data_IF_535337101602
#
_entry.id   IF_535337101602
#
_cell.length_a   1.000
_cell.length_b   1.000
_cell.length_c   1.000
_cell.angle_alpha   90.00
_cell.angle_beta   90.00
_cell.angle_gamma   90.00
#
_symmetry.space_group_name_H-M   'P 1'
#
loop_
_entity.id
_entity.type
_entity.pdbx_description
1 polymer ?
#
# COMPACT_ATOMS: atom_id res chain seq x y z
N UNK A 1 -9.51 -16.45 -9.46
CA UNK A 1 -8.39 -16.58 -8.81
C UNK A 1 -8.72 -15.17 -8.32
N UNK A 2 -8.54 -13.76 -8.59
CA UNK A 2 -8.58 -12.55 -7.55
C UNK A 2 -9.72 -12.42 -6.60
N UNK A 3 -11.03 -13.28 -6.50
CA UNK A 3 -11.85 -13.06 -5.84
C UNK A 3 -11.55 -13.92 -4.75
N UNK A 4 -10.83 -14.41 -4.66
CA UNK A 4 -10.05 -15.37 -3.63
C UNK A 4 -9.09 -14.51 -2.90
N UNK A 5 -7.88 -13.75 -3.29
CA UNK A 5 -7.19 -13.26 -2.88
C UNK A 5 -8.00 -11.70 -2.06
N UNK A 6 -8.94 -11.12 -2.67
CA UNK A 6 -9.76 -10.18 -2.22
C UNK A 6 -10.41 -10.30 -1.02
N UNK A 7 -11.13 -11.85 -0.86
CA UNK A 7 -11.72 -12.36 0.33
C UNK A 7 -10.48 -12.59 1.73
N UNK A 8 -9.40 -12.88 0.96
CA UNK A 8 -8.52 -13.44 1.97
C UNK A 8 -7.64 -12.02 2.85
N UNK A 9 -7.52 -10.99 1.77
CA UNK A 9 -7.62 -9.71 2.15
C UNK A 9 -8.38 -8.49 3.10
N UNK A 10 -8.89 -9.13 2.86
CA UNK A 10 -10.18 -8.27 4.10
C UNK A 10 -9.81 -7.54 5.09
N UNK A 11 -9.09 -8.35 5.84
CA UNK A 11 -8.25 -7.34 7.21
C UNK A 11 -7.67 -6.28 6.96
N UNK A 12 -6.82 -6.79 5.76
CA UNK A 12 -5.74 -5.24 4.84
C UNK A 12 -6.30 -4.78 4.86
N UNK A 13 -7.65 -4.78 4.04
CA UNK A 13 -8.12 -3.51 3.57
C UNK A 13 -9.10 -2.77 4.48
N UNK A 14 -9.77 -3.39 5.39
CA UNK A 14 -10.20 -2.20 6.60
C UNK A 14 -9.01 -1.44 7.84
N UNK A 15 -7.10 -2.08 7.55
CA UNK A 15 -6.65 -1.29 7.81
C UNK A 15 -6.11 -0.13 6.96
N UNK A 16 -6.12 -0.14 5.51
CA UNK A 16 -5.76 0.53 4.64
C UNK A 16 -6.56 1.71 4.66
N UNK A 17 -8.18 1.53 4.73
CA UNK A 17 -8.92 2.22 5.04
C UNK A 17 -9.02 3.14 6.37
N UNK A 18 -8.21 2.72 8.05
CA UNK A 18 -7.67 3.46 8.63
C UNK A 18 -6.71 3.89 8.47
N UNK A 19 -5.61 3.91 7.74
CA UNK A 19 -4.83 4.36 7.64
C UNK A 19 -5.09 5.19 6.57
N UNK A 20 -5.28 5.39 5.66
CA UNK A 20 -5.83 6.41 4.42
C UNK A 20 -6.58 7.25 5.50
N UNK A 21 -7.82 6.96 6.13
CA UNK A 21 -8.25 8.32 6.95
C UNK A 21 -7.43 9.21 7.57
N UNK A 22 -6.53 8.06 8.81
CA UNK A 22 -5.51 8.75 9.25
C UNK A 22 -4.47 9.86 8.69
N UNK A 23 -3.85 9.09 7.84
CA UNK A 23 -3.21 10.34 6.91
C UNK A 23 -4.20 11.25 6.26
N UNK A 24 -5.33 11.09 6.37
CA UNK A 24 -5.93 12.43 5.91
C UNK A 24 -5.88 13.21 7.35
N UNK A 25 -6.66 13.21 8.10
CA UNK A 25 -6.39 13.87 9.36
C UNK A 25 -5.21 14.47 9.64
N UNK A 26 -4.34 13.72 9.81
CA UNK A 26 -3.10 13.96 9.97
C UNK A 26 -2.65 15.50 9.12
N UNK A 27 -2.63 15.19 7.67
CA UNK A 27 -2.55 16.41 6.76
C UNK A 27 -3.59 17.58 7.06
N UNK A 28 -4.61 17.43 7.18
CA UNK A 28 -5.44 18.67 7.10
C UNK A 28 -6.21 18.79 8.80
N UNK A 29 -6.36 17.78 9.62
CA UNK A 29 -7.24 18.44 10.55
C UNK A 29 -6.52 18.31 11.60
N UNK A 30 -5.10 17.89 11.80
CA UNK A 30 -4.44 18.11 13.08
C UNK A 30 -3.24 18.81 12.07
N UNK A 31 -2.87 19.01 10.74
CA UNK A 31 -2.10 20.13 10.53
C UNK A 31 -0.49 19.35 10.79
N UNK A 32 -0.36 18.52 11.01
CA UNK A 32 0.94 18.10 11.05
C UNK A 32 1.93 18.15 10.39
N UNK A 33 3.08 18.47 10.39
CA UNK A 33 3.85 18.69 9.76
C UNK A 33 4.77 16.98 8.95
N UNK A 34 4.63 17.53 7.43
CA UNK A 34 4.38 16.30 6.93
C UNK A 34 5.90 15.49 6.78
N UNK A 35 7.17 16.19 7.54
CA UNK A 35 8.57 15.32 7.47
C UNK A 35 8.07 14.69 9.06
N UNK A 36 7.72 15.46 10.22
CA UNK A 36 7.20 14.49 11.28
C UNK A 36 6.07 13.50 10.93
N UNK A 37 5.21 13.93 10.23
CA UNK A 37 3.83 12.69 10.62
C UNK A 37 3.76 11.64 9.34
N UNK A 38 4.84 11.93 8.27
CA UNK A 38 4.72 11.03 7.30
C UNK A 38 5.11 8.96 7.57
N UNK A 39 5.56 9.20 8.15
CA UNK A 39 5.79 7.52 8.81
C UNK A 39 5.00 6.80 9.72
N UNK A 40 3.83 7.42 10.27
CA UNK A 40 2.70 7.11 11.69
C UNK A 40 1.68 6.37 10.41
N UNK A 41 1.35 7.07 9.19
CA UNK A 41 0.36 5.89 8.51
C UNK A 41 0.76 6.22 7.21
N UNK A 42 2.03 5.20 6.83
CA UNK A 42 2.37 5.41 5.83
C UNK A 42 1.97 3.75 5.02
N UNK A 43 0.89 4.19 3.92
CA UNK A 43 0.15 3.29 3.04
C UNK A 43 0.97 1.83 2.51
N UNK A 44 2.42 2.63 1.88
CA UNK A 44 3.36 1.88 1.05
C UNK A 44 3.82 0.71 2.02
N UNK A 45 4.49 1.41 3.28
CA UNK A 45 4.99 0.66 4.39
C UNK A 45 4.14 -0.65 4.78
N UNK A 46 2.45 -0.35 4.89
CA UNK A 46 1.45 -1.14 5.50
C UNK A 46 1.44 -2.05 4.25
N UNK A 47 1.41 -2.08 3.20
CA UNK A 47 0.87 -2.59 2.04
C UNK A 47 2.61 -3.76 1.94
N UNK A 48 3.48 -3.40 1.99
CA UNK A 48 4.90 -3.66 2.24
C UNK A 48 5.00 -5.27 3.23
N UNK A 49 4.70 -4.99 4.39
CA UNK A 49 4.99 -5.48 5.44
C UNK A 49 3.23 -6.51 5.26
N UNK A 50 2.47 -5.89 5.18
CA UNK A 50 1.20 -6.92 4.88
C UNK A 50 1.53 -7.82 3.59
N UNK A 51 1.57 -7.92 2.93
CA UNK A 51 2.55 -8.68 1.85
C UNK A 51 3.42 -9.87 2.20
N UNK A 52 4.58 -9.33 2.98
CA UNK A 52 5.28 -10.17 3.93
C UNK A 52 4.26 -11.17 4.61
N UNK A 53 3.60 -10.66 5.41
CA UNK A 53 3.04 -11.21 6.55
C UNK A 53 2.00 -12.44 6.06
N UNK A 54 0.84 -11.87 4.99
CA UNK A 54 0.07 -12.75 4.23
C UNK A 54 0.68 -13.66 3.36
N UNK A 55 2.27 -13.46 2.83
CA UNK A 55 3.40 -14.40 2.20
C UNK A 55 3.49 -15.56 2.74
N UNK A 56 3.93 -15.47 4.35
CA UNK A 56 4.45 -16.32 5.13
C UNK A 56 3.49 -17.74 5.44
N UNK A 57 1.96 -17.33 5.62
CA UNK A 57 0.53 -18.01 5.75
C UNK A 57 0.25 -18.79 3.92
N UNK A 58 0.84 -18.50 3.35
CA UNK A 58 0.05 -18.85 1.65
C UNK A 58 0.81 -19.97 1.50
N UNK A 59 2.46 -20.38 1.47
CA UNK A 59 2.49 -21.81 1.09
C UNK A 59 2.24 -22.72 2.09
N UNK A 60 1.85 -23.20 3.23
CA UNK A 60 1.79 -24.11 4.26
C UNK A 60 0.07 -24.41 4.60
N UNK A 61 -0.55 -23.32 5.03
CA UNK A 61 -1.48 -23.21 5.11
C UNK A 61 -2.67 -23.01 4.72
N UNK A 62 -2.24 -22.40 2.95
CA UNK A 62 -3.47 -22.03 2.43
C UNK A 62 -2.90 -23.29 1.01
N UNK A 63 -1.60 -23.82 0.84
CA UNK A 63 -1.26 -24.42 0.08
C UNK A 63 -0.90 -23.88 -1.54
N UNK A 64 -0.78 -22.58 -1.32
CA UNK A 64 -0.29 -21.39 -2.52
C UNK A 64 1.12 -21.88 -3.05
N UNK A 65 0.88 -22.05 -4.83
CA UNK A 65 2.27 -21.61 -5.17
C UNK A 65 3.08 -20.42 -5.28
N UNK A 66 3.94 -20.33 -5.41
CA UNK A 66 4.89 -18.79 -5.16
C UNK A 66 4.19 -17.79 -5.83
N UNK A 67 3.69 -17.93 -7.16
CA UNK A 67 3.01 -17.16 -8.24
C UNK A 67 2.08 -16.54 -7.35
N UNK A 68 1.24 -17.67 -6.75
CA UNK A 68 -0.32 -17.25 -6.01
C UNK A 68 -0.22 -15.97 -4.95
N UNK A 69 1.06 -16.50 -4.23
CA UNK A 69 1.89 -15.25 -3.06
C UNK A 69 2.17 -13.90 -3.91
N UNK A 70 3.13 -14.15 -4.88
CA UNK A 70 3.03 -12.83 -5.55
C UNK A 70 1.62 -11.80 -5.98
N UNK A 71 0.90 -12.51 -6.99
CA UNK A 71 -0.73 -12.36 -7.58
C UNK A 71 -0.92 -11.43 -5.94
N UNK A 72 -0.94 -12.44 -4.82
CA UNK A 72 -1.79 -11.50 -3.80
C UNK A 72 -1.07 -10.50 -3.03
N UNK A 73 -0.16 -10.27 -3.02
CA UNK A 73 0.93 -9.30 -2.80
C UNK A 73 0.74 -7.86 -4.05
N UNK A 74 0.67 -8.60 -5.01
CA UNK A 74 0.44 -7.58 -6.05
C UNK A 74 -0.94 -6.68 -6.18
N UNK A 75 -2.08 -7.82 -5.56
CA UNK A 75 -3.41 -7.11 -5.63
C UNK A 75 -3.63 -6.24 -4.64
N UNK A 76 -3.10 -6.61 -3.46
CA UNK A 76 -3.16 -5.60 -2.26
C UNK A 76 -2.65 -4.04 -2.68
N UNK A 77 -1.25 -4.40 -3.28
CA UNK A 77 -0.40 -2.85 -3.64
C UNK A 77 -1.47 -2.24 -4.67
N UNK A 78 -1.90 -2.55 -5.86
CA UNK A 78 -2.93 -2.26 -6.81
C UNK A 78 -3.62 -1.72 -5.99
N UNK A 79 -4.95 -2.18 -5.04
CA UNK A 79 -5.73 -1.46 -4.57
C UNK A 79 -4.72 -0.29 -3.60
N UNK A 80 -3.94 -0.45 -3.04
CA UNK A 80 -3.44 0.99 -2.14
C UNK A 80 -3.24 2.24 -3.24
N UNK A 81 -2.23 1.58 -3.88
CA UNK A 81 -1.65 2.85 -4.79
C UNK A 81 -3.13 3.48 -5.30
N UNK A 82 -4.33 2.85 -6.00
CA UNK A 82 -4.99 3.12 -6.36
C UNK A 82 -6.18 4.01 -4.97
N UNK A 83 -5.79 4.19 -4.01
CA UNK A 83 -6.45 4.55 -3.16
C UNK A 83 -5.68 6.14 -3.06
N UNK A 84 -4.38 5.93 -3.06
CA UNK A 84 -2.97 7.17 -3.03
C UNK A 84 -3.50 7.95 -4.32
N UNK A 85 -3.86 7.42 -5.35
CA UNK A 85 -4.08 7.90 -6.37
C UNK A 85 -5.33 8.71 -6.35
N UNK A 86 -6.63 7.76 -6.27
CA UNK A 86 -7.31 8.91 -5.85
C UNK A 86 -8.00 9.68 -4.65
N UNK A 87 -7.07 9.64 -3.98
CA UNK A 87 -6.83 10.54 -2.41
C UNK A 87 -5.50 12.04 -3.49
N UNK A 88 -4.74 11.46 -3.86
CA UNK A 88 -4.42 12.61 -5.03
C UNK A 88 -5.11 13.40 -5.90
N UNK A 89 -6.08 12.47 -6.27
CA UNK A 89 -6.97 13.72 -7.18
C UNK A 89 -7.91 14.08 -6.27
N UNK A 90 -8.02 13.86 -5.25
CA UNK A 90 -9.37 14.05 -4.70
C UNK A 90 -8.75 15.77 -3.68
N UNK A 91 -7.61 15.85 -3.53
CA UNK A 91 -6.43 16.77 -2.81
C UNK A 91 -6.47 18.09 -3.65
N UNK A 92 -6.39 17.50 -5.07
CA UNK A 92 -6.08 18.13 -5.99
C UNK A 92 -7.30 18.71 -6.72
N UNK A 93 -8.37 18.77 -6.38
CA UNK A 93 -10.09 18.53 -6.85
C UNK A 93 -10.76 19.69 -5.95
N UNK A 94 -10.00 19.19 -4.31
CA UNK A 94 -10.76 19.66 -3.47
C UNK A 94 -10.16 21.49 -3.11
N UNK A 95 -8.85 21.39 -4.01
CA UNK A 95 -7.76 22.55 -3.54
C UNK A 95 -7.33 22.32 -2.12
N UNK A 96 -7.05 21.21 -1.30
CA UNK A 96 -7.09 21.11 -0.20
C UNK A 96 -5.24 20.55 0.05
N UNK A 97 -4.68 21.17 0.73
CA UNK A 97 -3.13 20.81 1.21
C UNK A 97 -3.35 19.17 1.43
N UNK A 98 -2.73 18.64 1.52
CA UNK A 98 -2.66 16.98 2.28
C UNK A 98 -1.58 16.60 2.15
N UNK A 99 -1.42 15.07 2.73
CA UNK A 99 -0.18 14.14 2.95
C UNK A 99 -0.27 13.60 1.64
N UNK A 100 -0.88 13.62 0.44
CA UNK A 100 -1.26 12.85 -1.08
C UNK A 100 -0.86 13.75 -1.75
N UNK A 101 -1.07 15.44 -1.63
CA UNK A 101 -0.67 15.98 -3.01
C UNK A 101 1.01 16.58 -2.33
N UNK A 102 1.32 16.40 -0.71
CA UNK A 102 2.35 17.21 -0.55
C UNK A 102 3.54 17.00 -1.22
N UNK A 103 4.31 18.22 -1.55
CA UNK A 103 5.38 17.66 -2.94
C UNK A 103 6.38 16.56 -2.73
N UNK A 104 6.76 16.68 -1.69
CA UNK A 104 7.58 15.60 -1.12
C UNK A 104 7.54 14.06 -1.33
N UNK A 105 5.94 14.24 -1.10
CA UNK A 105 5.48 13.03 -1.53
C UNK A 105 5.53 12.58 -2.99
N UNK A 106 5.33 13.24 -3.42
CA UNK A 106 5.02 13.26 -5.00
C UNK A 106 6.78 13.29 -5.65
N UNK A 107 7.40 14.37 -5.91
CA UNK A 107 8.92 14.20 -6.13
C UNK A 107 9.73 14.29 -5.36
N UNK A 108 9.80 13.99 -3.94
CA UNK A 108 10.99 14.18 -2.98
C UNK A 108 12.50 15.32 -3.45
N UNK A 109 10.96 17.03 -3.60
CA UNK A 109 10.93 18.06 -3.61
C UNK A 109 10.52 18.64 -2.98
N UNK A 110 10.38 20.02 -2.65
CA UNK A 110 9.61 20.94 -1.73
C UNK A 110 9.44 22.05 -2.74
N UNK A 111 9.14 21.72 -3.88
CA UNK A 111 8.48 22.59 -4.99
C UNK A 111 7.12 22.33 -5.43
N UNK A 112 5.90 23.28 -5.33
CA UNK A 112 4.72 22.99 -5.55
C UNK A 112 4.74 22.12 -7.00
N UNK A 113 3.76 20.69 -6.96
CA UNK A 113 4.11 20.00 -7.91
C UNK A 113 2.51 20.05 -8.45
N UNK A 114 2.40 20.73 -10.06
CA UNK A 114 1.39 20.71 -10.51
C UNK A 114 0.51 19.46 -10.75
N UNK A 115 -0.67 19.53 -10.90
CA UNK A 115 -2.05 18.01 -11.11
C UNK A 115 -1.17 17.17 -11.82
N UNK A 116 -0.98 17.03 -13.41
CA UNK A 116 -0.61 16.05 -14.22
C UNK A 116 0.78 15.66 -14.14
N UNK A 117 1.68 16.54 -13.69
CA UNK A 117 3.15 15.89 -12.73
C UNK A 117 2.78 14.84 -11.78
N UNK A 118 2.23 15.74 -10.63
CA UNK A 118 1.81 14.64 -9.84
C UNK A 118 0.76 13.00 -10.18
N UNK A 119 0.00 13.02 -10.97
CA UNK A 119 -0.28 12.14 -11.54
C UNK A 119 0.90 11.27 -12.25
N UNK A 120 1.56 11.68 -12.80
CA UNK A 120 2.56 10.74 -13.26
C UNK A 120 3.46 10.28 -12.70
N UNK A 121 4.15 10.95 -11.36
CA UNK A 121 4.37 10.34 -10.23
C UNK A 121 3.88 9.52 -9.73
N UNK A 122 2.52 9.52 -9.43
CA UNK A 122 1.57 8.44 -8.76
C UNK A 122 1.31 6.96 -9.65
N UNK A 123 1.96 6.93 -11.02
CA UNK A 123 1.37 6.13 -11.99
C UNK A 123 2.71 5.35 -12.27
N UNK A 124 3.99 5.81 -11.59
CA UNK A 124 5.37 5.46 -11.59
C UNK A 124 5.36 4.52 -10.17
N UNK A 125 5.20 5.54 -9.10
CA UNK A 125 4.98 4.94 -8.05
C UNK A 125 4.25 3.36 -8.01
N UNK A 126 2.74 3.49 -9.01
CA UNK A 126 1.92 2.57 -8.46
C UNK A 126 2.93 1.05 -9.47
N UNK A 127 3.38 1.21 -10.18
CA UNK A 127 3.92 0.16 -10.91
C UNK A 127 5.34 -0.28 -10.24
N UNK A 128 5.88 0.57 -9.58
CA UNK A 128 7.19 0.30 -8.85
C UNK A 128 6.80 -0.40 -7.64
N UNK A 129 6.02 0.37 -6.69
CA UNK A 129 5.29 -0.28 -5.44
C UNK A 129 4.87 -1.85 -5.61
N UNK A 130 4.15 -2.08 -6.50
CA UNK A 130 2.79 -3.34 -7.14
C UNK A 130 4.14 -4.22 -7.41
N UNK A 131 5.37 -4.08 -7.74
CA UNK A 131 6.39 -5.46 -8.40
C UNK A 131 7.53 -5.19 -6.96
N UNK A 132 7.78 -4.29 -5.90
CA UNK A 132 8.06 -4.67 -4.70
C UNK A 132 7.31 -5.34 -3.84
N UNK A 133 5.85 -5.09 -3.54
CA UNK A 133 5.12 -5.69 -2.86
C UNK A 133 4.85 -7.04 -3.34
N UNK A 134 4.80 -7.23 -4.53
CA UNK A 134 5.15 -8.75 -5.12
C UNK A 134 5.95 -9.31 -4.92
N UNK A 135 6.82 -9.03 -4.71
CA UNK A 135 8.72 -9.33 -4.21
C UNK A 135 8.70 -10.18 -2.70
N UNK A 136 7.72 -8.73 -2.03
CA UNK A 136 7.41 -8.90 -0.49
C UNK A 136 6.95 -10.02 -0.02
N UNK A 137 5.92 -10.53 -1.35
CA UNK A 137 4.80 -11.78 -0.84
C UNK A 137 5.44 -13.07 -1.37
N UNK A 138 6.60 -12.84 -2.10
CA UNK A 138 7.17 -14.36 -3.12
C UNK A 138 7.87 -14.49 -1.56
N UNK A 139 8.58 -13.56 -0.91
CA UNK A 139 9.57 -13.37 0.14
C UNK A 139 9.16 -14.25 1.52
N UNK A 140 7.87 -14.05 1.59
CA UNK A 140 7.13 -14.35 2.84
C UNK A 140 6.63 -15.47 2.72
N UNK A 141 6.16 -15.85 1.56
CA UNK A 141 6.04 -17.28 0.69
C UNK A 141 7.08 -18.21 1.31
N UNK A 142 8.44 -17.91 0.59
CA UNK A 142 9.76 -18.48 1.78
C UNK A 142 10.06 -18.63 2.84
N UNK A 143 9.47 -17.81 3.54
CA UNK A 143 9.42 -17.79 4.83
C UNK A 143 8.62 -18.72 5.80
N UNK A 144 7.43 -19.23 4.90
CA UNK A 144 7.05 -19.84 4.68
C UNK A 144 6.70 -21.42 5.07
N UNK A 145 8.04 -21.39 4.33
CA UNK A 145 8.78 -23.00 4.87
C UNK A 145 9.05 -23.12 6.01
N UNK A 146 9.24 -22.51 6.81
CA UNK A 146 9.43 -22.50 7.91
C UNK A 146 8.01 -22.42 9.16
N UNK A 147 7.19 -22.32 8.66
CA UNK A 147 5.90 -22.38 9.61
C UNK A 147 5.99 -24.09 9.98
N UNK A 148 5.36 -24.26 11.02
CA UNK A 148 4.32 -25.62 11.28
C UNK A 148 3.60 -25.76 10.42
N UNK A 149 3.48 -27.27 10.44
CA UNK A 149 2.45 -27.74 9.57
C UNK A 149 0.92 -27.32 10.45
N UNK A 150 -0.32 -27.05 9.66
CA UNK A 150 -1.27 -26.22 10.33
C UNK A 150 -1.50 -27.08 11.02
N UNK A 151 -2.08 -26.73 12.21
CA UNK A 151 -2.81 -27.67 13.40
C UNK A 151 -3.89 -28.22 13.08
N UNK A 152 -4.45 -29.38 12.68
CA UNK A 152 -6.13 -30.34 12.93
C UNK A 152 -6.64 -29.54 13.88
#
# INVERSE_FOLDING_TARGET
MIGRFVRLARPYFVMLAIVTVGRWLLGTAFGVPYERGTWYFSIVMLTLFASLFYGVFTRRWLSFRILQAVGLGMVMAVISQLVIWLSTVASYGLGIQSYFNHPFALTRQMEPVAFLPAMGSRAVGLVVNTILTGIAGALGWVLGALLPPRAE
#
